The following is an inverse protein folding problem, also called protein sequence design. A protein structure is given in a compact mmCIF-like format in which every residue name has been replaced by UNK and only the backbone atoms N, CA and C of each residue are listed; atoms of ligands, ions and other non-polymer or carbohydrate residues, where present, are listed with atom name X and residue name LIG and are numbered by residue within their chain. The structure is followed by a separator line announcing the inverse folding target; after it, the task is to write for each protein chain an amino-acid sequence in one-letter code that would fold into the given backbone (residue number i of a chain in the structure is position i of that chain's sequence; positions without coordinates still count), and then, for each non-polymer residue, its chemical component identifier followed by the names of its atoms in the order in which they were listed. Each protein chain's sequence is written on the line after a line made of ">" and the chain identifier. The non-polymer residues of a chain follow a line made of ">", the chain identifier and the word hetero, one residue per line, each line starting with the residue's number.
data_IF_502055521168
#
_entry.id   IF_502055521168
#
_cell.length_a   1.000
_cell.length_b   1.000
_cell.length_c   1.000
_cell.angle_alpha   90.00
_cell.angle_beta   90.00
_cell.angle_gamma   90.00
#
_symmetry.space_group_name_H-M   'P 1'
#
loop_
_entity.id
_entity.type
_entity.pdbx_description
1 polymer ?
#
# COMPACT_ATOMS: atom_id res chain seq x y z
N UNK A 1 -12.49 -31.47 -0.98
CA UNK A 1 -11.41 -32.15 -0.55
C UNK A 1 -12.33 -33.83 0.22
N UNK A 2 -11.59 -35.07 0.22
CA UNK A 2 -11.62 -36.27 0.40
C UNK A 2 -13.51 -36.67 -0.06
N UNK A 3 -13.58 -36.39 -1.22
CA UNK A 3 -14.78 -36.31 -2.25
C UNK A 3 -16.61 -34.86 -1.67
N UNK A 4 -15.75 -34.57 -0.34
CA UNK A 4 -16.94 -33.44 -0.22
C UNK A 4 -16.62 -32.03 -0.64
N UNK A 5 -17.41 -31.09 -1.36
CA UNK A 5 -17.05 -29.94 -1.92
C UNK A 5 -17.11 -28.91 -0.87
N UNK A 6 -15.97 -28.32 -0.57
CA UNK A 6 -15.62 -27.35 0.36
C UNK A 6 -15.05 -26.16 -0.36
N UNK A 7 -15.84 -24.54 -0.10
CA UNK A 7 -15.73 -23.45 -0.67
C UNK A 7 -14.30 -22.86 -0.30
N UNK A 8 -13.83 -22.50 -1.04
CA UNK A 8 -12.67 -21.89 -0.40
C UNK A 8 -12.71 -20.34 -1.00
N UNK A 9 -12.53 -19.83 -0.48
CA UNK A 9 -12.26 -18.46 -0.87
C UNK A 9 -10.95 -18.00 -1.46
N UNK A 10 -11.29 -17.48 -3.13
CA UNK A 10 -9.76 -17.55 -3.59
C UNK A 10 -8.78 -16.31 -3.10
N UNK A 11 -7.55 -16.46 -2.73
CA UNK A 11 -6.72 -15.67 -2.06
C UNK A 11 -5.68 -15.58 -3.43
N UNK A 12 -4.91 -14.37 -3.36
CA UNK A 12 -4.30 -13.66 -3.87
C UNK A 12 -2.75 -13.60 -3.38
N UNK A 13 -1.89 -14.28 -4.52
CA UNK A 13 -0.58 -14.24 -3.25
C UNK A 13 -0.02 -12.38 -3.81
N UNK A 14 0.50 -11.96 -3.18
CA UNK A 14 0.89 -10.38 -2.97
C UNK A 14 2.67 -10.48 -3.63
N UNK A 15 3.03 -11.60 -3.55
CA UNK A 15 4.61 -11.65 -3.44
C UNK A 15 4.74 -12.84 -4.72
N UNK A 16 5.59 -12.69 -5.56
CA UNK A 16 5.99 -13.23 -6.78
C UNK A 16 6.71 -15.04 -5.91
N UNK A 17 6.44 -16.10 -6.98
CA UNK A 17 6.87 -17.49 -6.17
C UNK A 17 8.16 -17.73 -5.97
N UNK A 18 8.94 -17.14 -6.50
CA UNK A 18 10.82 -16.20 -6.19
C UNK A 18 10.96 -15.93 -4.72
N UNK A 19 10.15 -14.86 -4.75
CA UNK A 19 10.51 -14.29 -3.06
C UNK A 19 9.87 -15.17 -2.44
N UNK A 20 8.45 -15.49 -2.15
CA UNK A 20 7.85 -16.57 -1.03
C UNK A 20 8.88 -17.78 -0.69
N UNK A 21 9.51 -18.43 -2.21
CA UNK A 21 10.55 -19.35 -2.34
C UNK A 21 11.74 -19.30 -1.51
N UNK A 22 11.84 -18.50 -2.10
CA UNK A 22 13.44 -17.76 -1.00
C UNK A 22 13.27 -17.23 0.68
N UNK A 23 11.73 -16.93 0.85
CA UNK A 23 11.69 -16.35 2.23
C UNK A 23 11.38 -17.61 2.74
N UNK A 24 10.71 -19.03 2.09
CA UNK A 24 10.41 -19.91 2.88
C UNK A 24 11.95 -20.84 3.00
N UNK A 25 12.90 -20.75 2.18
CA UNK A 25 14.05 -21.68 2.36
C UNK A 25 14.90 -21.03 3.87
N UNK A 26 14.43 -19.53 3.82
CA UNK A 26 15.71 -18.91 4.51
C UNK A 26 14.53 -19.10 6.07
N UNK A 27 13.13 -19.42 6.39
CA UNK A 27 12.89 -19.87 7.60
C UNK A 27 13.02 -21.15 7.78
N UNK A 28 12.92 -22.14 7.02
CA UNK A 28 13.00 -23.61 6.93
C UNK A 28 14.55 -24.53 6.05
N UNK A 29 15.61 -23.73 7.03
CA UNK A 29 16.71 -24.23 6.34
C UNK A 29 17.13 -25.83 6.03
N UNK A 30 16.07 -26.52 6.71
CA UNK A 30 16.22 -27.82 6.52
C UNK A 30 15.67 -28.43 5.69
N UNK A 31 14.30 -27.91 5.11
CA UNK A 31 13.78 -27.93 3.48
C UNK A 31 14.18 -27.77 2.66
N UNK A 32 14.82 -29.22 2.14
CA UNK A 32 14.71 -29.23 1.00
C UNK A 32 14.08 -29.38 -0.41
N UNK A 33 13.20 -28.26 -0.55
CA UNK A 33 12.92 -28.16 -1.88
C UNK A 33 12.61 -27.35 -2.82
N UNK A 34 12.49 -27.42 -4.31
CA UNK A 34 12.80 -27.04 -5.96
C UNK A 34 11.95 -25.47 -5.47
N UNK A 35 11.79 -24.16 -6.08
CA UNK A 35 10.71 -23.57 -6.47
C UNK A 35 10.02 -24.28 -7.43
N UNK A 36 10.03 -25.09 -8.45
CA UNK A 36 9.16 -25.74 -9.17
C UNK A 36 8.52 -26.44 -8.37
N UNK A 37 8.92 -27.69 -7.69
CA UNK A 37 8.17 -27.98 -6.60
C UNK A 37 7.25 -27.39 -5.52
N UNK A 38 7.76 -26.53 -4.75
CA UNK A 38 7.39 -25.55 -3.97
C UNK A 38 6.07 -24.80 -4.73
N UNK A 39 5.86 -24.25 -6.15
CA UNK A 39 5.07 -23.58 -6.80
C UNK A 39 3.44 -24.42 -6.85
N UNK A 40 4.17 -26.10 -6.93
CA UNK A 40 2.74 -27.00 -6.96
C UNK A 40 2.24 -27.43 -5.51
N UNK A 41 2.82 -27.41 -4.89
CA UNK A 41 2.11 -26.99 -3.59
C UNK A 41 1.45 -26.30 -3.10
N UNK A 42 1.39 -25.12 -3.76
CA UNK A 42 0.34 -23.82 -3.72
C UNK A 42 -0.60 -24.25 -3.72
N UNK A 43 -1.50 -23.93 -2.89
CA UNK A 43 -2.88 -24.78 -2.95
C UNK A 43 -3.79 -23.91 -3.87
N UNK A 44 -4.60 -24.85 -5.04
CA UNK A 44 -5.36 -24.45 -5.70
C UNK A 44 -6.25 -22.72 -6.07
N UNK A 45 -6.48 -22.76 -4.39
CA UNK A 45 -7.44 -21.17 -4.23
C UNK A 45 -6.75 -19.67 -3.75
N UNK A 46 -4.91 -20.53 -3.69
CA UNK A 46 -4.03 -19.93 -3.84
C UNK A 46 -3.59 -18.72 -5.25
N UNK A 47 -4.06 -17.75 -5.80
CA UNK A 47 -3.89 -17.48 -7.15
C UNK A 47 -2.55 -16.75 -7.30
N UNK A 48 -1.62 -16.80 -8.60
CA UNK A 48 -0.51 -15.87 -8.20
C UNK A 48 -1.16 -14.05 -8.66
N UNK A 49 -0.18 -13.42 -7.93
CA UNK A 49 -0.52 -11.76 -8.57
C UNK A 49 -0.66 -11.29 -10.29
N UNK A 50 -0.26 -12.26 -11.11
CA UNK A 50 -0.30 -12.52 -12.37
C UNK A 50 -1.47 -12.53 -12.84
N UNK A 51 -2.51 -13.03 -11.85
CA UNK A 51 -3.48 -13.15 -12.37
C UNK A 51 -5.24 -12.44 -11.92
N UNK A 52 -4.45 -11.22 -11.28
CA UNK A 52 -5.07 -10.00 -11.36
C UNK A 52 -4.81 -9.25 -12.66
N UNK A 53 -6.29 -8.89 -13.02
CA UNK A 53 -6.51 -8.15 -13.97
C UNK A 53 -5.35 -6.91 -14.15
N UNK A 54 -5.52 -6.23 -12.90
CA UNK A 54 -5.02 -4.56 -12.43
C UNK A 54 -3.72 -4.33 -11.38
N UNK A 55 -3.35 -3.99 -11.73
CA UNK A 55 -2.30 -3.81 -10.40
C UNK A 55 -2.66 -2.39 -10.03
N UNK A 56 -3.91 -2.63 -8.69
CA UNK A 56 -4.24 -1.64 -7.84
C UNK A 56 -3.46 -0.66 -7.25
N UNK A 57 -4.00 0.65 -6.72
CA UNK A 57 -3.79 1.61 -5.59
C UNK A 57 -1.64 1.29 -5.77
N UNK A 58 -1.30 1.25 -6.44
CA UNK A 58 -0.03 1.76 -6.57
C UNK A 58 0.44 3.84 -6.51
N UNK A 59 1.12 3.56 -5.17
CA UNK A 59 1.74 5.40 -4.87
C UNK A 59 2.54 5.62 -6.60
N UNK A 60 1.91 6.99 -6.31
CA UNK A 60 2.55 7.74 -7.25
C UNK A 60 3.89 7.69 -7.35
N UNK A 61 3.94 8.08 -5.87
CA UNK A 61 5.61 8.59 -6.07
C UNK A 61 6.65 7.20 -5.91
N UNK A 62 6.10 5.85 -5.68
CA UNK A 62 6.84 4.63 -6.16
C UNK A 62 6.72 4.67 -7.44
N UNK A 63 5.31 4.51 -8.44
CA UNK A 63 5.61 4.20 -9.76
C UNK A 63 6.63 5.58 -10.73
N UNK A 64 6.28 6.66 -9.63
CA UNK A 64 7.00 7.66 -10.83
C UNK A 64 8.32 7.59 -10.88
N UNK A 65 9.42 7.12 -9.53
CA UNK A 65 10.60 6.67 -9.60
C UNK A 65 10.83 5.35 -10.32
N UNK A 66 10.19 4.29 -10.43
CA UNK A 66 10.50 3.14 -11.09
C UNK A 66 10.22 3.28 -12.62
N UNK A 67 9.40 4.11 -13.07
CA UNK A 67 8.92 4.78 -14.74
C UNK A 67 10.44 5.41 -14.82
N UNK A 68 11.13 6.17 -14.07
CA UNK A 68 12.20 6.94 -13.93
C UNK A 68 13.56 5.94 -14.39
N UNK A 69 13.94 5.11 -13.23
CA UNK A 69 14.88 3.84 -13.25
C UNK A 69 14.67 3.16 -14.08
N UNK A 70 13.29 2.81 -15.12
CA UNK A 70 13.45 2.24 -16.09
C UNK A 70 13.69 2.85 -17.31
N UNK A 71 13.13 4.08 -17.34
CA UNK A 71 13.98 4.92 -18.76
C UNK A 71 15.32 5.49 -18.49
N UNK A 72 15.79 5.40 -17.68
CA UNK A 72 17.33 5.74 -17.29
C UNK A 72 18.60 4.08 -17.67
N UNK A 73 17.53 3.24 -17.68
CA UNK A 73 18.12 1.55 -17.86
C UNK A 73 18.44 1.29 -18.85
N UNK A 74 20.17 1.56 -19.11
CA UNK A 74 21.08 1.41 -20.28
C UNK A 74 21.59 3.05 -20.50
N UNK A 75 21.81 4.25 -19.60
CA UNK A 75 22.11 5.38 -20.10
C UNK A 75 23.09 5.65 -18.62
N UNK A 76 22.19 4.92 -17.65
CA UNK A 76 23.72 4.95 -16.49
C UNK A 76 24.42 3.63 -16.30
N UNK A 77 25.44 3.57 -16.00
CA UNK A 77 26.16 2.37 -15.83
C UNK A 77 25.78 1.78 -14.39
N UNK A 78 25.44 0.65 -14.48
CA UNK A 78 25.59 0.17 -13.03
C UNK A 78 24.41 0.23 -12.29
N UNK A 79 23.24 1.01 -12.87
CA UNK A 79 21.97 1.45 -12.05
C UNK A 79 20.94 0.14 -12.14
N UNK A 80 20.37 0.18 -11.11
CA UNK A 80 19.62 -0.81 -10.59
C UNK A 80 17.71 -0.25 -11.15
N UNK A 81 17.29 -1.71 -11.80
CA UNK A 81 15.99 -1.76 -12.36
C UNK A 81 14.87 -2.38 -10.59
N UNK A 82 15.63 -2.31 -9.74
CA UNK A 82 14.69 -2.85 -8.64
C UNK A 82 14.66 -1.73 -7.76
N UNK A 83 13.36 -0.69 -7.06
CA UNK A 83 13.70 0.16 -6.26
C UNK A 83 13.78 0.34 -5.03
N UNK A 84 13.96 -1.04 -4.34
CA UNK A 84 14.60 -0.93 -3.24
C UNK A 84 16.05 -1.38 -3.08
N UNK A 85 16.53 -1.75 -4.53
CA UNK A 85 17.98 -1.90 -4.06
C UNK A 85 18.66 -0.69 -4.54
N UNK A 86 18.05 -0.15 -5.37
CA UNK A 86 18.24 1.58 -5.50
C UNK A 86 18.38 2.54 -4.36
N UNK A 87 17.18 2.09 -3.27
CA UNK A 87 17.42 3.22 -2.42
C UNK A 87 18.52 2.61 -1.55
N UNK A 88 18.39 1.27 -0.77
CA UNK A 88 19.28 0.73 -0.07
C UNK A 88 21.05 1.33 -0.36
N UNK A 89 21.49 1.87 -2.12
CA UNK A 89 22.22 2.07 -2.09
C UNK A 89 22.94 3.42 -1.89
N UNK A 90 21.76 3.92 -1.96
CA UNK A 90 21.55 5.85 -1.62
C UNK A 90 21.47 6.28 -0.37
N UNK A 91 21.59 5.38 0.84
CA UNK A 91 21.46 5.70 2.29
C UNK A 91 22.40 4.83 2.47
N UNK A 92 23.12 4.91 3.95
CA UNK A 92 23.91 4.05 4.82
C UNK A 92 23.13 3.09 5.54
N UNK A 93 22.02 3.96 6.10
CA UNK A 93 21.30 2.89 6.84
C UNK A 93 20.02 3.55 6.57
N UNK A 94 18.71 2.32 6.03
CA UNK A 94 17.10 2.39 5.71
C UNK A 94 16.45 2.76 7.10
N UNK A 95 17.09 2.33 8.00
CA UNK A 95 16.14 2.49 9.41
C UNK A 95 16.31 3.90 10.29
N UNK A 96 17.97 4.60 9.93
CA UNK A 96 18.25 5.78 10.02
C UNK A 96 17.37 7.07 9.48
N UNK A 97 16.70 7.79 10.59
CA UNK A 97 16.01 9.07 9.88
C UNK A 97 17.10 9.87 9.08
N UNK A 98 17.90 10.28 10.02
CA UNK A 98 18.53 11.03 9.27
C UNK A 98 19.21 10.78 7.64
N UNK A 99 19.57 9.40 7.48
CA UNK A 99 19.64 9.18 5.85
C UNK A 99 18.62 9.54 5.42
N UNK A 100 17.31 8.88 5.69
CA UNK A 100 16.05 8.88 4.80
C UNK A 100 15.40 10.21 4.52
N UNK A 101 15.85 11.03 5.42
CA UNK A 101 15.19 12.73 5.86
C UNK A 101 16.26 13.08 4.58
N UNK A 102 17.37 12.62 4.21
CA UNK A 102 18.12 13.62 3.55
C UNK A 102 19.11 14.42 4.07
N UNK A 103 19.46 14.24 5.31
CA UNK A 103 20.04 14.97 6.05
C UNK A 103 21.58 14.69 6.67
N UNK A 104 22.00 12.75 6.43
CA UNK A 104 23.46 12.67 6.62
C UNK A 104 24.23 12.80 5.72
N UNK A 105 25.25 13.49 6.06
CA UNK A 105 26.45 13.78 5.39
C UNK A 105 26.71 12.66 4.48
N UNK A 106 27.09 11.39 5.21
CA UNK A 106 27.70 10.43 4.28
C UNK A 106 26.96 10.36 3.35
N UNK A 107 25.65 10.36 3.27
CA UNK A 107 24.46 10.06 2.09
C UNK A 107 24.67 11.35 1.06
N UNK A 108 25.21 12.38 1.13
CA UNK A 108 24.57 13.59 0.21
C UNK A 108 25.21 13.67 -1.18
N UNK A 109 26.67 12.96 -0.97
CA UNK A 109 27.14 12.87 -2.00
C UNK A 109 26.89 11.50 -2.87
N UNK A 110 26.39 10.59 -2.34
CA UNK A 110 25.88 9.42 -3.00
C UNK A 110 25.49 9.29 -3.97
N UNK A 111 23.92 9.93 -4.52
CA UNK A 111 23.15 10.00 -5.55
C UNK A 111 23.96 10.70 -7.09
N UNK A 112 25.05 11.66 -6.58
CA UNK A 112 26.19 11.89 -7.16
C UNK A 112 27.27 11.12 -7.92
N UNK A 113 27.50 10.46 -7.10
CA UNK A 113 28.73 9.11 -7.57
C UNK A 113 28.16 7.71 -7.54
N UNK A 114 27.03 7.43 -7.56
CA UNK A 114 26.06 6.16 -8.40
C UNK A 114 25.30 6.77 -9.66
N UNK A 115 25.22 7.74 -9.59
CA UNK A 115 24.28 7.98 -10.94
C UNK A 115 24.83 9.42 -11.90
N UNK A 116 25.13 10.43 -11.35
CA UNK A 116 25.54 11.74 -12.47
C UNK A 116 26.55 11.35 -12.82
N UNK A 117 27.84 10.81 -11.96
CA UNK A 117 29.32 10.81 -12.56
C UNK A 117 29.23 8.88 -13.49
N UNK A 118 28.28 8.62 -13.31
CA UNK A 118 28.10 7.00 -14.52
C UNK A 118 26.81 7.62 -15.62
N UNK A 119 26.68 8.63 -15.57
CA UNK A 119 25.80 9.11 -17.19
C UNK A 119 26.71 8.74 -18.20
N UNK A 120 26.25 7.59 -19.08
CA UNK A 120 27.07 7.00 -20.32
C UNK A 120 26.67 8.00 -22.02
N UNK A 121 25.56 8.61 -21.62
CA UNK A 121 25.43 9.58 -22.93
C UNK A 121 24.16 10.69 -22.46
N UNK A 122 24.77 11.91 -22.06
CA UNK A 122 23.81 12.61 -21.26
C UNK A 122 23.29 13.52 -22.47
N UNK A 123 23.42 13.63 -23.62
CA UNK A 123 22.94 14.70 -25.00
C UNK A 123 21.92 13.83 -25.11
N UNK A 124 21.78 12.27 -25.59
CA UNK A 124 20.83 11.54 -25.83
C UNK A 124 19.12 11.80 -25.76
N UNK A 125 18.50 12.08 -26.42
CA UNK A 125 16.98 12.05 -26.11
C UNK A 125 16.41 10.70 -26.17
N UNK A 126 15.83 10.88 -24.75
CA UNK A 126 14.75 9.51 -24.39
C UNK A 126 13.73 9.91 -24.25
N UNK A 127 12.32 8.94 -24.35
CA UNK A 127 11.00 8.95 -23.78
C UNK A 127 11.00 8.20 -22.20
N UNK A 128 10.04 8.89 -21.21
CA UNK A 128 9.55 8.49 -20.24
C UNK A 128 8.01 8.71 -20.01
N UNK A 129 7.88 7.86 -18.84
CA UNK A 129 6.21 8.25 -18.38
C UNK A 129 6.37 8.71 -16.85
N UNK A 130 5.17 9.60 -16.70
CA UNK A 130 5.20 9.83 -15.47
C UNK A 130 3.48 10.17 -15.31
N UNK A 131 3.00 9.88 -13.63
CA UNK A 131 2.05 9.69 -13.31
C UNK A 131 2.07 11.32 -12.96
N UNK A 132 0.97 12.41 -13.53
CA UNK A 132 1.09 13.84 -12.91
C UNK A 132 -0.91 13.74 -12.11
N UNK A 133 -0.42 14.92 -11.95
CA UNK A 133 -2.15 15.06 -11.81
C UNK A 133 -2.45 16.57 -12.30
N UNK A 134 -3.39 16.41 -13.22
CA UNK A 134 -3.78 17.23 -13.79
C UNK A 134 -6.01 17.51 -13.67
N UNK A 135 -6.03 18.28 -13.23
CA UNK A 135 -7.71 18.76 -12.54
C UNK A 135 -8.31 18.04 -11.71
N UNK A 136 -7.49 17.15 -10.69
CA UNK A 136 -7.46 16.37 -9.61
C UNK A 136 -7.40 15.04 -9.82
N UNK A 137 -6.93 14.75 -11.02
CA UNK A 137 -6.97 13.22 -11.54
C UNK A 137 -5.55 13.19 -12.18
N UNK A 138 -5.23 12.00 -11.33
CA UNK A 138 -4.06 11.31 -11.98
C UNK A 138 -3.80 10.65 -13.22
N UNK A 139 -2.82 11.38 -14.70
CA UNK A 139 -3.18 11.27 -15.69
C UNK A 139 -1.78 10.56 -16.04
N UNK A 140 -1.82 9.42 -16.53
CA UNK A 140 -0.03 8.68 -17.06
C UNK A 140 0.14 9.48 -18.59
N UNK A 141 1.45 10.31 -18.17
CA UNK A 141 2.00 11.35 -19.12
C UNK A 141 3.45 10.75 -19.63
N UNK A 142 3.55 10.92 -21.27
CA UNK A 142 4.57 10.61 -21.74
C UNK A 142 5.50 11.75 -22.03
N UNK A 143 6.76 12.03 -21.39
CA UNK A 143 8.02 13.28 -21.56
C UNK A 143 8.89 12.87 -22.70
N UNK A 144 9.62 13.69 -22.95
CA UNK A 144 10.65 13.79 -24.32
C UNK A 144 11.50 14.68 -23.84
N UNK A 145 12.90 14.34 -23.41
CA UNK A 145 14.30 14.85 -23.72
C UNK A 145 15.49 14.40 -23.57
N UNK A 146 16.14 15.19 -22.93
CA UNK A 146 17.96 14.77 -22.82
C UNK A 146 18.17 13.89 -21.66
N UNK A 147 19.12 13.03 -21.24
CA UNK A 147 19.39 11.56 -20.24
C UNK A 147 19.39 12.20 -19.37
N UNK A 148 20.05 13.64 -19.51
CA UNK A 148 20.44 14.37 -18.13
C UNK A 148 19.40 15.09 -17.68
N UNK A 149 18.32 15.34 -18.50
CA UNK A 149 17.37 16.13 -17.50
C UNK A 149 16.39 15.12 -17.29
N UNK A 150 16.22 13.62 -17.79
CA UNK A 150 15.75 12.36 -17.05
C UNK A 150 16.13 12.34 -15.81
N UNK A 151 17.59 12.53 -15.77
CA UNK A 151 18.55 12.04 -14.20
C UNK A 151 17.82 12.84 -12.81
N UNK A 152 18.17 14.49 -13.52
CA UNK A 152 17.54 16.08 -12.82
C UNK A 152 16.30 15.38 -12.18
N UNK A 153 15.33 14.96 -12.84
CA UNK A 153 14.06 14.44 -12.55
C UNK A 153 14.36 12.83 -11.18
N UNK A 154 15.21 12.55 -11.65
CA UNK A 154 15.06 11.41 -10.15
C UNK A 154 15.51 11.83 -9.26
N UNK A 155 16.73 13.07 -9.10
CA UNK A 155 17.18 13.38 -8.67
C UNK A 155 16.05 13.85 -7.14
N UNK A 156 15.18 15.36 -8.07
CA UNK A 156 14.77 16.32 -7.61
C UNK A 156 13.50 15.12 -6.67
N UNK A 157 12.93 13.98 -7.11
CA UNK A 157 12.37 13.37 -6.31
C UNK A 157 12.57 12.13 -5.51
N UNK A 158 13.85 12.08 -5.13
CA UNK A 158 15.32 10.92 -4.28
C UNK A 158 14.49 11.42 -3.31
N UNK A 159 14.84 12.59 -2.78
CA UNK A 159 14.60 12.83 -1.22
C UNK A 159 13.07 12.64 -0.77
N UNK A 160 11.99 13.12 -1.40
CA UNK A 160 10.57 13.07 -0.99
C UNK A 160 10.11 11.51 -1.15
N UNK A 161 10.73 10.73 -2.35
CA UNK A 161 10.91 9.51 -1.81
C UNK A 161 11.20 8.47 -1.02
N UNK A 162 12.61 8.70 -0.33
CA UNK A 162 12.49 8.06 0.82
C UNK A 162 12.21 8.78 2.10
N UNK A 163 11.79 9.66 1.88
CA UNK A 163 10.97 10.22 3.50
C UNK A 163 9.59 9.83 3.30
N UNK A 164 8.98 9.38 2.06
CA UNK A 164 7.68 8.68 2.02
C UNK A 164 8.03 7.40 2.62
N UNK A 165 9.25 6.49 1.95
CA UNK A 165 8.92 5.06 2.22
C UNK A 165 9.71 4.59 3.76
N UNK A 166 10.46 6.13 4.32
CA UNK A 166 10.55 5.92 6.02
C UNK A 166 9.19 5.54 6.70
N UNK A 167 8.43 6.69 6.27
CA UNK A 167 7.18 7.21 6.75
C UNK A 167 6.45 6.44 7.02
N UNK A 168 6.22 5.51 5.57
CA UNK A 168 5.29 3.98 5.74
C UNK A 168 6.02 3.29 6.50
N UNK A 169 6.82 2.98 6.50
CA UNK A 169 7.51 1.81 7.28
C UNK A 169 7.42 2.02 8.75
N UNK A 170 7.57 3.30 9.26
CA UNK A 170 7.42 3.67 10.95
C UNK A 170 6.16 3.33 11.06
N UNK A 171 4.96 3.65 10.04
CA UNK A 171 3.48 3.62 10.28
C UNK A 171 3.37 2.25 10.09
N UNK A 172 3.67 1.29 9.24
CA UNK A 172 3.53 -0.33 9.35
C UNK A 172 3.75 -0.70 10.43
N UNK A 173 5.16 -0.07 10.97
CA UNK A 173 5.65 -1.13 12.16
C UNK A 173 4.82 -0.75 13.71
N UNK A 174 4.34 0.37 14.05
CA UNK A 174 3.67 0.76 14.62
C UNK A 174 1.68 0.39 14.42
N UNK A 175 1.85 0.09 13.24
CA UNK A 175 0.30 -1.01 13.33
C UNK A 175 0.53 -1.89 13.66
N UNK A 176 1.72 -2.68 13.18
CA UNK A 176 1.90 -4.40 13.47
C UNK A 176 2.09 -4.20 15.34
N UNK A 177 2.51 -3.18 15.96
CA UNK A 177 3.03 -2.54 17.01
C UNK A 177 1.26 -2.57 17.79
N UNK A 178 0.74 -2.08 17.55
CA UNK A 178 -0.89 -2.13 18.08
C UNK A 178 -1.55 -3.20 18.02
N UNK A 179 -1.71 -3.81 16.42
CA UNK A 179 -1.81 -4.79 15.90
C UNK A 179 -1.63 -6.06 17.16
N UNK A 180 -0.34 -6.27 17.46
CA UNK A 180 -0.20 -7.55 18.32
C UNK A 180 -0.47 -7.07 19.42
N UNK A 181 -0.12 -6.00 20.56
CA UNK A 181 -0.55 -5.52 21.79
C UNK A 181 -1.76 -4.87 22.21
N UNK A 182 -3.46 -5.93 20.95
CA UNK A 182 -4.55 -4.97 21.40
C UNK A 182 -4.97 -5.62 22.38
N UNK A 183 -5.26 -5.45 23.63
CA UNK A 183 -5.99 -5.83 24.93
C UNK A 183 -7.56 -6.76 24.03
N UNK A 184 -8.37 -7.44 24.85
CA UNK A 184 -9.25 -7.92 24.86
C UNK A 184 -10.57 -7.07 24.83
N UNK A 185 -10.14 -5.57 24.67
CA UNK A 185 -10.96 -4.58 24.75
C UNK A 185 -10.93 -3.80 23.61
N UNK A 186 -10.19 -4.05 22.55
CA UNK A 186 -9.59 -3.33 21.70
C UNK A 186 -9.81 -4.05 20.55
N UNK A 187 -10.25 -3.11 18.75
CA UNK A 187 -10.73 -3.38 18.07
C UNK A 187 -9.53 -2.89 17.62
N UNK A 188 -8.71 -3.25 16.48
CA UNK A 188 -8.04 -2.78 15.34
C UNK A 188 -8.24 -2.94 14.05
N UNK A 189 -9.01 -1.54 13.11
CA UNK A 189 -9.58 -1.83 12.17
C UNK A 189 -8.59 -1.02 11.20
N UNK A 190 -8.00 -2.12 10.13
CA UNK A 190 -7.73 -1.52 8.91
C UNK A 190 -8.67 -1.12 7.94
N UNK A 191 -9.56 0.22 7.33
CA UNK A 191 -10.65 0.43 6.07
C UNK A 191 -9.51 0.61 4.94
N UNK A 192 -9.86 0.25 3.81
CA UNK A 192 -9.21 0.35 2.83
C UNK A 192 -10.22 1.84 1.99
N UNK A 193 -9.82 2.49 1.06
CA UNK A 193 -10.58 3.82 0.43
C UNK A 193 -11.88 2.98 -0.27
N UNK A 194 -12.91 3.61 -0.32
CA UNK A 194 -14.35 3.34 -0.57
C UNK A 194 -14.04 2.72 -2.59
N UNK A 195 -14.54 2.03 -3.00
CA UNK A 195 -14.83 2.18 -4.28
C UNK A 195 -16.55 2.39 -4.68
N UNK A 196 -16.74 3.17 -5.39
CA UNK A 196 -18.03 3.42 -6.25
C UNK A 196 -18.41 2.06 -6.52
N UNK A 197 -19.30 1.69 -6.43
CA UNK A 197 -20.04 0.62 -7.01
C UNK A 197 -20.78 1.05 -7.78
N UNK A 198 -20.82 1.28 -9.14
CA UNK A 198 -22.24 1.21 -9.90
C UNK A 198 -23.14 0.49 -9.89
N UNK A 199 -24.29 1.25 -9.31
CA UNK A 199 -25.62 0.35 -9.55
C UNK A 199 -25.84 0.53 -11.12
N UNK A 200 -26.40 -1.20 -11.39
CA UNK A 200 -26.78 -1.08 -12.83
C UNK A 200 -28.64 -2.06 -12.46
N UNK A 201 -29.28 -1.76 -13.16
CA UNK A 201 -30.50 -2.52 -12.88
C UNK A 201 -30.38 -3.30 -14.41
N UNK A 202 -30.81 -4.57 -14.31
CA UNK A 202 -31.10 -6.28 -14.93
C UNK A 202 -31.49 -5.26 -16.89
N UNK A 203 -32.59 -4.89 -16.39
CA UNK A 203 -33.66 -4.50 -18.17
C UNK A 203 -33.75 -3.40 -17.66
N UNK A 204 -32.20 -2.15 -17.99
CA UNK A 204 -32.38 -0.80 -18.44
C UNK A 204 -33.20 -0.75 -19.86
N UNK A 205 -34.22 0.53 -19.90
CA UNK A 205 -34.62 1.15 -21.41
C UNK A 205 -33.18 1.67 -21.80
N UNK A 206 -32.79 2.03 -23.00
CA UNK A 206 -31.85 2.78 -23.75
C UNK A 206 -31.57 4.15 -23.01
N UNK A 207 -32.35 4.78 -22.84
CA UNK A 207 -32.79 6.30 -22.06
C UNK A 207 -32.21 5.71 -20.54
N UNK A 208 -31.84 5.15 -19.96
CA UNK A 208 -31.48 4.82 -18.55
C UNK A 208 -30.39 4.53 -18.68
N UNK A 209 -29.48 4.20 -19.67
CA UNK A 209 -27.72 4.14 -20.03
C UNK A 209 -27.27 4.82 -19.27
N UNK A 210 -27.55 6.30 -19.45
CA UNK A 210 -27.00 7.16 -18.64
C UNK A 210 -26.51 7.66 -17.68
N UNK A 211 -26.33 8.34 -16.73
CA UNK A 211 -26.72 8.48 -15.32
C UNK A 211 -26.48 7.34 -14.31
N UNK A 212 -25.91 6.75 -14.05
CA UNK A 212 -25.48 5.84 -13.25
C UNK A 212 -25.40 6.66 -11.83
N UNK A 213 -26.32 5.58 -11.09
CA UNK A 213 -26.19 6.34 -9.76
C UNK A 213 -25.07 5.13 -9.05
N UNK A 214 -24.03 5.80 -8.04
CA UNK A 214 -22.91 5.14 -7.44
C UNK A 214 -23.01 5.33 -5.79
N UNK A 215 -23.13 3.81 -5.73
CA UNK A 215 -23.35 3.45 -3.89
C UNK A 215 -20.98 3.24 -3.31
N UNK A 216 -20.82 4.35 -2.78
CA UNK A 216 -19.29 4.11 -2.10
C UNK A 216 -19.66 2.64 -1.45
N UNK A 217 -19.04 1.43 -1.55
CA UNK A 217 -18.60 0.49 -0.83
C UNK A 217 -17.08 0.47 -0.29
N UNK A 218 -16.68 1.01 1.02
CA UNK A 218 -15.44 0.34 2.19
C UNK A 218 -15.43 -1.11 2.23
N UNK A 219 -14.07 -1.66 2.39
CA UNK A 219 -13.57 -2.58 2.77
C UNK A 219 -12.87 -2.53 4.04
N UNK A 220 -12.99 -3.05 5.46
CA UNK A 220 -12.51 -3.58 6.22
C UNK A 220 -12.28 -4.60 6.96
N UNK A 221 -10.70 -4.34 7.68
CA UNK A 221 -10.35 -6.11 8.21
C UNK A 221 -10.47 -5.47 9.85
N UNK A 222 -10.86 -6.21 11.18
CA UNK A 222 -11.26 -6.02 12.52
C UNK A 222 -10.55 -7.03 12.83
N UNK A 223 -8.79 -6.91 13.70
CA UNK A 223 -8.65 -7.70 14.46
C UNK A 223 -8.94 -7.34 16.44
N UNK A 224 -9.31 -8.37 16.78
CA UNK A 224 -9.47 -8.39 18.02
C UNK A 224 -8.73 -8.33 18.80
N UNK A 225 -8.76 -7.53 19.69
CA UNK A 225 -7.52 -8.04 20.77
C UNK A 225 -8.08 -9.29 22.15
N UNK A 226 -7.19 -10.21 22.44
CA UNK A 226 -7.21 -11.51 23.20
C UNK A 226 -7.87 -12.57 22.61
N UNK A 227 -8.27 -12.28 20.64
CA UNK A 227 -8.81 -13.75 20.69
C UNK A 227 -7.59 -14.42 19.61
N UNK A 228 -6.35 -14.09 20.25
CA UNK A 228 -4.79 -14.52 19.26
C UNK A 228 -4.87 -14.41 17.89
N UNK A 229 -5.33 -13.23 17.42
CA UNK A 229 -5.20 -12.55 16.17
C UNK A 229 -6.15 -12.56 15.13
N UNK A 230 -7.18 -13.66 15.49
CA UNK A 230 -8.52 -13.86 14.82
C UNK A 230 -9.05 -12.35 14.49
N UNK A 231 -9.43 -12.37 13.14
CA UNK A 231 -10.02 -10.99 12.45
C UNK A 231 -11.22 -11.31 11.75
N UNK A 232 -11.83 -10.32 11.50
CA UNK A 232 -12.65 -10.46 10.37
C UNK A 232 -12.81 -9.22 9.08
N UNK A 233 -13.35 -9.74 7.94
CA UNK A 233 -13.65 -8.37 7.22
C UNK A 233 -15.11 -8.11 7.23
N UNK A 234 -15.03 -6.76 6.64
CA UNK A 234 -16.52 -6.52 6.56
C UNK A 234 -16.57 -5.74 5.17
N UNK A 235 -17.78 -5.32 4.97
CA UNK A 235 -18.06 -4.84 3.49
C UNK A 235 -18.97 -4.04 4.02
N UNK A 236 -19.08 -2.31 3.84
CA UNK A 236 -20.02 -1.00 4.53
C UNK A 236 -20.15 -0.35 3.38
N UNK A 237 -21.02 0.15 3.34
CA UNK A 237 -22.17 0.77 2.65
C UNK A 237 -22.10 1.95 2.99
N UNK A 238 -21.97 2.98 2.26
CA UNK A 238 -22.18 4.23 2.87
C UNK A 238 -23.47 4.91 1.62
N UNK A 239 -24.21 6.08 2.31
CA UNK A 239 -24.82 6.91 1.41
C UNK A 239 -24.68 8.07 0.75
N UNK A 240 -23.24 8.20 1.58
CA UNK A 240 -22.56 9.67 1.15
C UNK A 240 -21.49 9.12 0.32
N UNK A 241 -21.64 10.20 -1.06
CA UNK A 241 -20.49 10.22 -1.99
C UNK A 241 -19.55 10.61 -1.89
N UNK A 242 -19.06 10.97 -0.63
CA UNK A 242 -18.09 11.80 -0.27
C UNK A 242 -17.14 10.71 -0.09
N UNK A 243 -15.67 10.64 -0.85
CA UNK A 243 -14.78 10.05 -0.57
C UNK A 243 -13.86 10.42 0.30
N UNK A 244 -14.39 11.31 1.76
CA UNK A 244 -13.85 11.12 3.09
C UNK A 244 -13.78 9.81 3.91
N UNK A 245 -12.50 9.72 4.76
CA UNK A 245 -12.69 8.67 5.95
C UNK A 245 -13.58 9.48 6.88
N UNK A 246 -13.77 10.73 6.80
CA UNK A 246 -14.86 11.45 7.96
C UNK A 246 -16.34 11.11 7.73
N UNK A 247 -16.57 10.22 6.95
CA UNK A 247 -17.91 9.99 6.90
C UNK A 247 -17.92 9.33 8.30
N UNK A 248 -19.08 9.97 9.12
CA UNK A 248 -19.71 9.34 10.57
C UNK A 248 -20.42 8.31 9.98
N UNK A 249 -20.52 7.49 8.56
CA UNK A 249 -21.69 7.11 8.57
C UNK A 249 -20.83 5.66 8.68
N UNK A 250 -19.59 5.61 8.27
CA UNK A 250 -18.32 4.31 8.19
C UNK A 250 -17.99 4.20 9.91
N UNK A 251 -18.13 4.92 10.71
CA UNK A 251 -17.47 5.01 11.90
C UNK A 251 -18.92 4.43 12.37
N UNK A 252 -19.86 4.76 12.43
CA UNK A 252 -21.12 4.72 13.15
C UNK A 252 -21.25 2.84 12.80
N UNK A 253 -21.04 2.21 11.48
CA UNK A 253 -21.43 1.32 11.18
C UNK A 253 -20.11 0.27 11.77
N UNK A 254 -19.17 0.28 11.87
CA UNK A 254 -18.46 -0.39 12.52
C UNK A 254 -18.55 -0.57 13.88
N UNK A 255 -18.66 0.79 14.84
CA UNK A 255 -19.46 0.55 16.20
C UNK A 255 -20.30 -0.09 15.89
N UNK A 256 -21.31 -0.34 15.41
CA UNK A 256 -22.85 -0.73 15.94
C UNK A 256 -22.38 -2.59 15.22
N UNK A 257 -21.71 -2.95 14.44
CA UNK A 257 -21.62 -4.35 13.79
C UNK A 257 -20.32 -4.92 14.86
N UNK A 258 -19.22 -4.17 14.88
CA UNK A 258 -18.54 -5.20 16.48
C UNK A 258 -19.55 -5.33 17.68
N UNK A 259 -20.20 -4.63 18.18
CA UNK A 259 -21.05 -4.06 19.03
C UNK A 259 -21.96 -5.91 19.21
N UNK A 260 -22.34 -5.81 17.72
CA UNK A 260 -23.75 -7.09 18.02
C UNK A 260 -22.96 -8.75 17.91
N UNK A 261 -21.39 -8.91 17.61
CA UNK A 261 -20.44 -10.21 17.57
C UNK A 261 -20.68 -10.88 18.78
N UNK A 262 -19.98 -9.91 20.21
CA UNK A 262 -19.53 -10.32 21.46
C UNK A 262 -20.38 -10.77 22.60
N UNK A 263 -21.87 -10.37 22.08
CA UNK A 263 -22.92 -10.40 23.06
C UNK A 263 -22.00 -8.84 24.10
N UNK A 264 -21.27 -7.98 23.56
CA UNK A 264 -20.52 -7.39 24.65
C UNK A 264 -21.01 -5.95 24.64
N UNK A 265 -21.39 -5.09 25.25
CA UNK A 265 -21.66 -3.61 25.20
C UNK A 265 -20.09 -2.53 25.17
N UNK A 266 -19.88 -2.46 23.83
CA UNK A 266 -18.78 -1.42 23.75
C UNK A 266 -19.10 -0.12 23.71
N UNK A 267 -18.26 0.52 24.92
CA UNK A 267 -18.13 2.02 25.36
C UNK A 267 -17.66 3.21 24.70
N UNK A 268 -18.04 4.13 25.06
CA UNK A 268 -18.11 5.46 24.36
C UNK A 268 -16.92 5.77 23.00
N UNK A 269 -15.61 5.09 23.84
CA UNK A 269 -14.10 5.91 22.96
C UNK A 269 -13.71 4.60 21.71
N UNK A 270 -13.28 6.00 20.29
CA UNK A 270 -13.31 5.50 19.35
C UNK A 270 -12.14 6.23 19.67
N UNK A 271 -10.58 5.71 19.69
CA UNK A 271 -9.50 6.44 19.47
C UNK A 271 -9.03 6.21 17.91
N UNK A 272 -9.39 7.59 17.10
CA UNK A 272 -8.39 6.95 15.61
C UNK A 272 -7.29 7.65 15.87
N UNK A 273 -6.82 6.86 15.04
CA UNK A 273 -5.31 7.27 14.92
C UNK A 273 -5.05 7.21 13.15
N UNK A 274 -5.08 8.41 12.92
CA UNK A 274 -4.77 9.05 11.49
C UNK A 274 -3.11 9.22 11.66
N UNK A 275 -2.30 8.29 10.63
CA UNK A 275 -1.04 8.23 10.73
C UNK A 275 -1.19 9.59 9.11
N UNK A 276 -1.37 10.48 9.82
CA UNK A 276 -1.00 12.02 9.08
C UNK A 276 -0.41 13.86 9.23
N UNK A 277 0.15 13.15 10.45
CA UNK A 277 1.08 14.11 11.79
C UNK A 277 2.35 13.80 11.16
N UNK A 278 3.01 14.55 10.42
CA UNK A 278 4.11 15.91 10.47
C UNK A 278 3.68 16.55 9.11
N UNK A 279 2.82 17.58 9.53
CA UNK A 279 2.64 18.62 8.72
C UNK A 279 1.49 18.96 7.82
N UNK A 280 0.29 19.46 7.27
CA UNK A 280 -0.22 19.95 6.67
C UNK A 280 0.62 20.01 5.17
N UNK A 281 0.03 19.30 3.95
CA UNK A 281 0.51 19.08 2.87
C UNK A 281 1.07 17.78 2.67
N UNK A 282 0.41 16.31 2.45
CA UNK A 282 0.23 15.60 1.49
C UNK A 282 -1.28 14.85 1.51
N UNK A 283 -1.55 14.90 0.72
CA UNK A 283 -2.71 14.60 0.35
C UNK A 283 -2.67 13.22 -0.90
N UNK A 284 -1.62 12.56 -0.38
CA UNK A 284 -0.97 12.03 -1.79
C UNK A 284 -0.04 10.86 -1.32
N UNK A 285 0.25 10.49 -0.11
CA UNK A 285 0.97 8.92 0.61
C UNK A 285 0.04 8.45 1.28
N UNK A 286 0.77 6.69 0.75
CA UNK A 286 -0.18 5.93 1.23
C UNK A 286 -0.55 5.81 2.80
N UNK A 287 -1.70 6.10 3.21
CA UNK A 287 -2.00 6.00 4.30
C UNK A 287 -2.68 4.94 4.91
N UNK A 288 -2.05 3.99 5.85
CA UNK A 288 -2.72 2.82 6.56
C UNK A 288 -3.63 3.50 7.32
N UNK A 289 -4.76 3.40 6.77
CA UNK A 289 -5.75 4.16 7.49
C UNK A 289 -6.39 3.28 8.79
N UNK A 290 -6.26 3.52 9.97
CA UNK A 290 -6.01 2.48 10.94
C UNK A 290 -7.64 3.23 11.79
N UNK A 291 -8.50 2.68 12.36
CA UNK A 291 -9.05 3.05 13.38
C UNK A 291 -8.93 2.01 14.67
N UNK A 292 -9.04 2.41 16.54
CA UNK A 292 -9.12 2.09 17.24
C UNK A 292 -10.04 2.44 17.70
N UNK A 293 -10.77 0.79 19.00
CA UNK A 293 -12.22 0.88 19.21
C UNK A 293 -11.97 0.31 20.52
N UNK A 294 -11.81 0.97 21.82
CA UNK A 294 -11.53 0.54 22.84
C UNK A 294 -12.97 0.68 23.77
N UNK A 295 -13.10 -0.64 24.85
CA UNK A 295 -14.21 -0.07 25.73
C UNK A 295 -13.27 0.53 26.55
N UNK A 296 -13.48 1.87 27.11
CA UNK A 296 -13.24 2.40 28.20
C UNK A 296 -14.24 2.40 29.39
N UNK A 297 -13.81 1.67 30.67
CA UNK A 297 -15.01 1.85 31.46
C UNK A 297 -14.39 3.09 32.41
N UNK A 298 -13.30 3.86 31.82
CA UNK A 298 -13.05 5.36 32.56
C UNK A 298 -12.19 6.08 31.69
N UNK A 299 -12.47 7.86 31.36
CA UNK A 299 -11.99 8.66 30.78
C UNK A 299 -10.52 8.99 31.27
N UNK A 300 -9.98 8.46 31.40
CA UNK A 300 -8.61 9.07 31.99
C UNK A 300 -7.87 10.51 31.10
N UNK A 301 -7.78 11.69 32.10
CA UNK A 301 -7.57 13.01 31.88
C UNK A 301 -6.19 12.69 32.09
#
# INVERSE_FOLDING_TARGET
>A
ENGIRVKYQKRFLLFNIREVHQLFVQDNPGASISRSSFAEFRPTYVLPKKTLAHRICICVTHENVNLLLKALSGHVQGLTNSLNTFLSKLVCDEKQESCMMSSCDDCINKFQLLIMNKITDDEKIIKWFQWINTNGRAVKQVFSGLVLQCVKQLKDKTPSHLRHVYIKRKQSQYFEDIKTNARDNTVVCQVDYAENFSMDNQDKIQSAHWGKNFVPIFTAYGWFGGSGGDGQSFGLVSNSIIHNLFDSSVFRYLKGNVKKRDSVTLGQAVTCFYFTEMTQILKTHCVYQCVIISRNDSVLL
#
